data_IF_328299886190
#
_entry.id   IF_328299886190
#
_cell.length_a   1.000
_cell.length_b   1.000
_cell.length_c   1.000
_cell.angle_alpha   90.00
_cell.angle_beta   90.00
_cell.angle_gamma   90.00
#
_symmetry.space_group_name_H-M   'P 1'
#
loop_
_entity.id
_entity.type
_entity.pdbx_description
1 polymer ?
#
# COMPACT_ATOMS: atom_id res chain seq x y z
N UNK A 1 -8.48 -14.92 8.17
CA UNK A 1 -8.21 -13.67 6.74
C UNK A 1 -7.28 -14.44 5.75
N UNK A 2 -7.16 -14.17 4.85
CA UNK A 2 -6.62 -14.63 3.28
C UNK A 2 -6.49 -13.14 2.58
N UNK A 3 -5.65 -13.35 2.15
CA UNK A 3 -4.86 -12.07 1.63
C UNK A 3 -3.97 -10.66 1.35
N UNK A 4 -4.14 -9.78 0.27
CA UNK A 4 -3.47 -8.15 0.40
C UNK A 4 -3.93 -7.16 1.26
N UNK A 5 -3.81 -6.60 2.13
CA UNK A 5 -4.16 -5.09 1.75
C UNK A 5 -4.68 -4.47 0.87
N UNK A 6 -5.81 -3.29 0.29
CA UNK A 6 -5.72 -2.25 -0.09
C UNK A 6 -4.58 -1.37 0.59
N UNK A 7 -3.90 -0.68 -0.64
CA UNK A 7 -2.82 0.82 -0.32
C UNK A 7 -3.47 1.56 -1.16
N UNK A 8 -3.60 2.85 -0.69
CA UNK A 8 -4.26 3.85 -1.70
C UNK A 8 -3.03 4.89 -0.84
N UNK A 9 -2.32 5.74 -2.07
CA UNK A 9 -1.69 7.00 -1.86
C UNK A 9 -3.04 7.82 -1.67
N UNK A 10 -2.69 9.16 -0.98
CA UNK A 10 -3.90 9.98 -1.08
C UNK A 10 -2.65 11.31 -1.38
N UNK A 11 -2.96 12.63 -1.79
CA UNK A 11 -2.44 13.84 -1.43
C UNK A 11 -3.36 15.00 -1.28
N UNK A 12 -2.53 16.09 -1.02
CA UNK A 12 -3.62 16.75 -0.08
C UNK A 12 -4.76 17.18 -0.88
N UNK A 13 -4.49 17.39 -2.28
CA UNK A 13 -5.47 18.13 -3.06
C UNK A 13 -6.50 16.95 -3.57
N UNK A 14 -6.49 15.56 -2.81
CA UNK A 14 -7.37 14.58 -2.74
C UNK A 14 -7.03 13.96 -4.33
N UNK A 15 -5.85 14.02 -4.73
CA UNK A 15 -5.59 12.64 -5.90
C UNK A 15 -5.49 11.66 -5.40
N UNK A 16 -5.32 10.85 -6.00
CA UNK A 16 -5.02 9.07 -5.13
C UNK A 16 -4.51 8.20 -6.62
N UNK A 17 -3.78 7.51 -5.91
CA UNK A 17 -2.58 6.39 -6.31
C UNK A 17 -3.21 4.93 -5.61
N UNK A 18 -3.44 4.15 -6.09
CA UNK A 18 -3.70 2.68 -5.73
C UNK A 18 -2.58 1.95 -5.75
N UNK A 19 -2.11 1.36 -5.04
CA UNK A 19 -0.86 0.53 -4.93
C UNK A 19 -1.12 -0.95 -5.30
N UNK A 20 -0.70 -1.49 -6.40
CA UNK A 20 -1.19 -2.39 -6.98
C UNK A 20 -0.37 -3.85 -6.17
N UNK A 21 -1.05 -5.47 -5.76
CA UNK A 21 -0.72 -6.29 -5.34
C UNK A 21 0.42 -7.02 -5.71
N UNK A 22 1.57 -7.41 -5.45
CA UNK A 22 2.70 -7.91 -5.56
C UNK A 22 2.63 -9.55 -6.35
N UNK A 23 2.97 -9.93 -7.53
CA UNK A 23 3.03 -11.12 -7.87
C UNK A 23 4.03 -11.99 -7.05
N UNK A 24 4.62 -11.98 -6.37
CA UNK A 24 5.93 -12.41 -5.94
C UNK A 24 5.36 -13.66 -4.82
N UNK A 25 4.23 -13.21 -4.06
CA UNK A 25 3.79 -14.33 -3.40
C UNK A 25 2.24 -14.99 -3.61
N UNK A 26 2.02 -15.98 -3.25
CA UNK A 26 0.93 -16.42 -2.82
C UNK A 26 0.33 -16.25 -1.54
N UNK A 27 -0.80 -15.60 -1.12
CA UNK A 27 -1.14 -15.34 0.01
C UNK A 27 -1.87 -17.01 0.20
N UNK A 28 -1.23 -16.47 1.39
CA UNK A 28 -1.77 -18.40 2.23
C UNK A 28 -3.00 -17.37 3.48
N UNK A 29 -3.53 -18.66 4.12
CA UNK A 29 -4.42 -18.47 5.09
C UNK A 29 -3.72 -18.43 6.40
N UNK A 30 -4.23 -16.94 7.20
CA UNK A 30 -3.49 -16.93 8.58
C UNK A 30 -5.13 -16.98 9.04
N UNK A 31 -4.69 -18.06 10.37
CA UNK A 31 -5.75 -17.59 11.30
C UNK A 31 -5.03 -16.31 12.57
N UNK A 32 -5.62 -15.51 12.31
CA UNK A 32 -5.10 -14.72 13.48
C UNK A 32 -6.12 -14.54 15.01
N UNK A 33 -5.68 -14.52 15.97
CA UNK A 33 -5.98 -15.12 17.18
C UNK A 33 -6.49 -13.55 17.60
N UNK A 34 -7.48 -13.17 18.51
CA UNK A 34 -7.87 -12.03 19.33
C UNK A 34 -6.75 -11.51 19.73
N UNK A 35 -6.26 -10.05 19.61
CA UNK A 35 -5.36 -9.38 20.01
C UNK A 35 -4.10 -10.07 19.38
N UNK A 36 -3.76 -10.74 18.72
CA UNK A 36 -2.85 -10.98 17.73
C UNK A 36 -2.28 -9.71 16.29
N UNK A 37 -1.21 -10.00 15.99
CA UNK A 37 -1.18 -8.67 14.57
C UNK A 37 -0.49 -9.54 13.68
N UNK A 38 -0.98 -8.81 12.75
CA UNK A 38 -0.77 -9.15 10.76
C UNK A 38 0.93 -8.39 10.51
N UNK A 39 1.00 -8.59 9.77
CA UNK A 39 1.71 -7.45 8.95
C UNK A 39 2.11 -7.51 7.15
N UNK A 40 1.92 -6.80 7.18
CA UNK A 40 2.56 -6.37 5.29
C UNK A 40 3.55 -5.34 4.69
N UNK A 41 4.30 -6.02 4.00
CA UNK A 41 5.25 -4.97 3.54
C UNK A 41 5.14 -4.64 2.18
N UNK A 42 4.83 -2.92 2.20
CA UNK A 42 5.32 -1.90 1.50
C UNK A 42 6.55 -1.29 1.02
N UNK A 43 6.25 -1.88 -0.48
CA UNK A 43 7.91 -1.34 -1.21
C UNK A 43 7.27 -0.19 -2.14
N UNK A 44 7.99 0.85 -2.25
CA UNK A 44 7.72 1.90 -2.65
C UNK A 44 9.16 2.76 -3.66
N UNK A 45 9.00 3.27 -4.90
CA UNK A 45 9.96 4.01 -5.66
C UNK A 45 9.62 5.49 -5.20
N UNK A 46 10.76 5.71 -4.11
CA UNK A 46 11.25 7.01 -4.02
C UNK A 46 11.78 8.22 -5.24
N UNK A 47 11.16 9.46 -5.50
CA UNK A 47 11.88 10.58 -6.18
C UNK A 47 11.58 11.84 -5.18
N UNK A 48 12.34 12.63 -6.28
CA UNK A 48 12.13 13.89 -5.61
C UNK A 48 11.22 15.24 -5.81
N UNK A 49 10.82 16.04 -5.15
CA UNK A 49 9.78 16.52 -5.28
C UNK A 49 10.07 17.75 -6.80
N UNK A 50 9.15 18.03 -7.60
CA UNK A 50 9.44 18.32 -8.92
C UNK A 50 10.28 17.41 -10.03
N UNK A 51 10.10 16.32 -9.75
CA UNK A 51 10.66 14.84 -10.86
C UNK A 51 9.45 14.65 -11.98
N UNK A 52 9.30 14.24 -12.98
CA UNK A 52 8.23 14.06 -13.57
C UNK A 52 8.00 12.36 -12.70
N UNK A 53 6.45 12.73 -12.65
CA UNK A 53 5.99 11.18 -11.87
C UNK A 53 5.74 11.08 -10.56
N UNK A 54 6.50 12.53 -9.90
CA UNK A 54 6.19 12.90 -8.52
C UNK A 54 5.06 12.76 -8.11
N UNK A 55 4.36 12.00 -7.24
CA UNK A 55 3.10 11.75 -6.02
C UNK A 55 3.81 12.60 -4.67
N UNK A 56 2.96 13.66 -4.14
CA UNK A 56 3.07 13.66 -3.02
C UNK A 56 2.15 13.38 -2.19
N UNK A 57 1.86 12.08 -1.36
CA UNK A 57 1.14 11.53 -0.63
C UNK A 57 1.47 12.21 0.32
N UNK A 58 -0.04 12.88 0.96
CA UNK A 58 -0.22 13.60 2.78
C UNK A 58 -0.76 12.30 3.66
N UNK A 59 -1.20 11.39 3.01
CA UNK A 59 -1.75 10.21 3.29
C UNK A 59 -2.05 9.07 3.25
N UNK A 60 -1.97 7.81 3.73
CA UNK A 60 -1.76 6.42 3.24
C UNK A 60 -2.98 5.77 3.74
N UNK A 61 -4.25 5.08 2.99
CA UNK A 61 -5.39 4.54 3.56
C UNK A 61 -4.84 3.24 3.32
N UNK A 62 -5.48 2.40 4.10
CA UNK A 62 -4.98 1.08 4.42
C UNK A 62 -6.66 0.39 4.82
N UNK A 63 -6.78 -0.78 3.72
CA UNK A 63 -7.88 -1.58 4.03
C UNK A 63 -7.54 -2.82 4.22
N UNK A 64 -7.61 -3.25 5.59
CA UNK A 64 -7.74 -4.86 5.93
C UNK A 64 -7.72 -5.75 4.63
N UNK A 65 -8.09 -6.97 5.11
CA UNK A 65 -8.22 -7.93 4.21
C UNK A 65 -9.88 -8.39 4.57
N UNK A 66 -10.57 -8.90 3.49
CA UNK A 66 -12.15 -8.82 4.58
C UNK A 66 -12.66 -7.95 4.94
N UNK A 67 -12.59 -6.75 4.82
CA UNK A 67 -13.24 -5.65 5.12
C UNK A 67 -13.08 -4.88 3.86
N UNK A 68 -14.00 -3.71 3.86
CA UNK A 68 -14.34 -3.02 3.18
C UNK A 68 -13.55 -1.05 3.86
N UNK A 69 -13.43 -1.37 5.01
CA UNK A 69 -13.02 0.10 5.76
C UNK A 69 -11.64 0.17 5.84
N UNK A 70 -11.21 1.38 5.34
CA UNK A 70 -10.03 1.85 5.62
C UNK A 70 -9.65 2.72 6.74
N UNK A 71 -8.42 2.33 7.11
CA UNK A 71 -7.80 3.02 8.08
C UNK A 71 -6.98 4.13 7.33
N UNK A 72 -7.04 5.41 7.85
CA UNK A 72 -6.34 6.59 7.37
C UNK A 72 -5.18 6.61 8.11
N UNK A 73 -4.16 6.88 7.79
CA UNK A 73 -2.50 6.87 8.25
C UNK A 73 -1.97 8.31 7.59
N UNK A 74 -1.30 9.22 8.41
CA UNK A 74 -0.74 10.10 8.24
C UNK A 74 0.87 9.43 7.24
N UNK A 75 1.29 9.85 6.28
CA UNK A 75 2.54 9.70 5.45
C UNK A 75 3.29 10.74 5.51
N UNK A 76 4.47 10.18 5.95
CA UNK A 76 5.55 10.83 6.54
C UNK A 76 6.88 10.30 5.76
N UNK A 77 6.50 9.30 4.50
CA UNK A 77 7.95 8.92 3.57
C UNK A 77 8.22 9.66 2.69
N UNK A 78 7.73 10.52 2.46
CA UNK A 78 8.09 11.34 1.59
C UNK A 78 7.12 11.34 -0.10
N UNK A 79 7.84 12.17 -1.03
CA UNK A 79 7.67 11.68 -2.65
C UNK A 79 7.58 10.62 -3.04
N UNK A 80 6.69 9.74 -3.48
CA UNK A 80 6.74 8.55 -4.46
C UNK A 80 6.88 8.58 -5.63
N UNK A 81 7.19 7.58 -6.92
CA UNK A 81 7.26 7.99 -8.31
C UNK A 81 5.80 7.23 -8.55
N UNK A 82 4.71 8.06 -9.10
CA UNK A 82 3.49 7.51 -9.52
C UNK A 82 3.63 6.28 -10.65
N UNK A 83 3.34 5.03 -10.09
CA UNK A 83 3.27 4.02 -10.84
C UNK A 83 1.76 3.30 -11.24
N UNK A 84 0.82 4.24 -11.81
CA UNK A 84 -0.20 4.04 -11.69
C UNK A 84 -0.38 3.53 -13.51
N UNK A 85 0.10 3.68 -14.00
CA UNK A 85 0.14 3.55 -15.32
C UNK A 85 0.96 1.93 -15.63
N UNK A 86 2.09 2.07 -14.91
CA UNK A 86 2.92 1.08 -15.33
C UNK A 86 2.44 -0.44 -15.31
N UNK A 87 3.20 -1.28 -16.50
CA UNK A 87 3.26 -2.13 -16.53
C UNK A 87 3.72 -3.66 -15.70
N UNK A 88 5.13 -3.18 -15.37
CA UNK A 88 5.91 -3.64 -14.32
C UNK A 88 6.00 -2.77 -13.15
N UNK A 89 5.44 -2.64 -12.52
CA UNK A 89 5.25 -1.74 -11.40
C UNK A 89 6.74 -2.15 -9.70
N UNK A 90 7.49 -1.16 -9.91
CA UNK A 90 7.91 -1.21 -8.52
C UNK A 90 7.72 -1.18 -7.11
N UNK A 91 6.46 -0.14 -7.17
CA UNK A 91 5.51 -0.24 -5.82
C UNK A 91 4.53 -1.06 -5.72
N UNK A 92 4.75 -2.12 -4.77
CA UNK A 92 3.47 -2.79 -4.85
C UNK A 92 3.31 -3.08 -2.59
N UNK A 93 2.49 -3.64 -3.02
CA UNK A 93 2.28 -4.24 -1.55
C UNK A 93 2.33 -5.86 -1.26
N UNK A 94 2.62 -6.71 -0.58
CA UNK A 94 2.95 -7.73 0.04
C UNK A 94 1.76 -8.58 0.48
N UNK A 95 1.33 -9.75 0.52
CA UNK A 95 0.32 -10.33 1.38
C UNK A 95 0.31 -10.19 2.57
N UNK A 96 -0.57 -10.43 3.48
CA UNK A 96 -0.28 -10.25 5.08
C UNK A 96 0.25 -11.57 5.16
N UNK A 97 1.13 -11.64 6.25
CA UNK A 97 1.81 -12.89 7.18
C UNK A 97 1.45 -12.37 8.56
N UNK A 98 1.38 -13.88 9.94
CA UNK A 98 1.38 -13.66 10.80
C UNK A 98 2.67 -13.20 11.39
N UNK A 99 2.72 -11.97 12.50
CA UNK A 99 3.15 -11.50 13.42
C UNK A 99 4.41 -12.28 14.03
#
# INVERSE_FOLDING_TARGET
MTGYPGVRFVARDGSAYDVVRSPLVRPGRIDLPPGADARANLTYLTTEPGDSGAFLPARVLVTPPDTTTAVELRWDGGPVLDQSGATHPGTYIMAFTAA
#
